data_IF_678256334770
#
_entry.id   IF_678256334770
#
_cell.length_a   1.000
_cell.length_b   1.000
_cell.length_c   1.000
_cell.angle_alpha   90.00
_cell.angle_beta   90.00
_cell.angle_gamma   90.00
#
_symmetry.space_group_name_H-M   'P 1'
#
loop_
_entity.id
_entity.type
_entity.pdbx_description
1 polymer ?
#
# COMPACT_ATOMS: atom_id res chain seq x y z
N UNK A 1 2.11 -5.10 15.52
CA UNK A 1 1.50 -5.74 14.10
C UNK A 1 2.84 -6.90 14.16
N UNK A 2 3.03 -8.45 13.92
CA UNK A 2 4.01 -9.13 13.87
C UNK A 2 4.59 -9.39 13.04
N UNK A 3 3.94 -9.45 11.62
CA UNK A 3 3.95 -9.88 10.06
C UNK A 3 5.42 -8.77 9.60
N UNK A 4 6.56 -9.40 8.90
CA UNK A 4 7.30 -8.67 8.02
C UNK A 4 6.84 -7.81 6.84
N UNK A 5 6.39 -8.35 6.35
CA UNK A 5 5.86 -7.64 5.04
C UNK A 5 4.50 -7.88 4.89
N UNK A 6 3.21 -7.61 4.41
CA UNK A 6 2.40 -7.63 3.57
C UNK A 6 2.91 -7.69 2.17
N UNK A 7 1.96 -9.08 1.22
CA UNK A 7 2.04 -9.69 0.33
C UNK A 7 0.82 -9.55 -0.40
N UNK A 8 0.43 -8.46 -1.73
CA UNK A 8 -0.85 -8.89 -2.23
C UNK A 8 -0.77 -8.60 -3.67
N UNK A 9 -0.36 -10.21 -4.07
CA UNK A 9 -0.11 -10.17 -5.73
C UNK A 9 -1.99 -10.22 -6.37
N UNK A 10 -2.29 -9.32 -5.96
CA UNK A 10 -4.17 -9.16 -6.39
C UNK A 10 -3.82 -8.94 -8.56
N UNK A 11 -4.79 -9.41 -9.25
CA UNK A 11 -4.67 -8.90 -10.65
C UNK A 11 -5.60 -7.75 -10.65
N UNK A 12 -7.07 -7.81 -9.70
CA UNK A 12 -7.68 -6.53 -9.79
C UNK A 12 -8.00 -6.43 -8.31
N UNK A 13 -8.47 -4.75 -7.75
CA UNK A 13 -8.70 -4.53 -6.91
C UNK A 13 -9.84 -3.54 -6.33
N UNK A 14 -10.34 -3.52 -5.60
CA UNK A 14 -11.51 -2.06 -5.21
C UNK A 14 -10.51 -0.83 -4.98
N UNK A 15 -9.98 -0.92 -3.81
CA UNK A 15 -9.35 0.33 -3.11
C UNK A 15 -7.86 -0.33 -3.06
N UNK A 16 -7.76 -1.26 -2.09
CA UNK A 16 -6.48 -1.99 -1.40
C UNK A 16 -6.56 -1.74 -0.12
N UNK A 17 -7.64 -1.52 0.51
CA UNK A 17 -7.64 -1.54 1.89
C UNK A 17 -6.56 -2.43 3.01
N UNK A 18 -6.08 -3.69 2.42
CA UNK A 18 -5.13 -4.31 3.07
C UNK A 18 -3.64 -3.78 2.94
N UNK A 19 -3.82 -3.03 1.93
CA UNK A 19 -2.17 -2.13 1.87
C UNK A 19 -2.37 -0.73 2.73
N UNK A 20 -3.79 -0.09 2.60
CA UNK A 20 -3.26 1.09 3.68
C UNK A 20 -3.02 0.38 5.22
N UNK A 21 -3.84 -0.64 5.77
CA UNK A 21 -3.87 -1.36 6.90
C UNK A 21 -2.59 -1.64 7.44
N UNK A 22 -1.89 -2.38 6.60
CA UNK A 22 -0.32 -2.81 6.43
C UNK A 22 0.52 -1.34 6.20
N UNK A 23 0.32 -0.20 5.77
CA UNK A 23 0.91 1.03 6.27
C UNK A 23 0.52 1.53 7.42
N UNK A 24 -0.26 1.29 7.91
CA UNK A 24 -0.91 2.21 8.92
C UNK A 24 -0.05 1.47 10.43
N UNK A 25 0.16 0.34 10.11
CA UNK A 25 0.62 -1.02 10.74
C UNK A 25 2.48 -0.51 10.42
N UNK A 26 2.99 0.48 9.72
CA UNK A 26 4.36 1.04 9.38
C UNK A 26 5.16 -0.89 8.43
N UNK A 27 4.17 -1.58 8.07
CA UNK A 27 5.00 -2.49 7.51
C UNK A 27 5.22 -2.22 6.12
N UNK A 28 6.69 -2.87 5.21
CA UNK A 28 6.19 -2.54 3.96
C UNK A 28 5.32 -3.63 3.42
N UNK A 29 5.26 -2.95 1.98
CA UNK A 29 4.04 -4.07 1.27
C UNK A 29 4.66 -4.28 -0.28
N UNK A 30 4.25 -5.62 -0.43
CA UNK A 30 4.48 -6.09 -1.25
C UNK A 30 3.37 -6.41 -2.36
N UNK A 31 3.23 -5.49 -3.61
CA UNK A 31 1.84 -5.62 -4.22
C UNK A 31 2.27 -5.53 -5.97
N UNK A 32 1.10 -6.07 -6.66
CA UNK A 32 0.99 -6.32 -8.11
C UNK A 32 1.42 -4.80 -8.30
N UNK A 33 1.98 -4.93 -9.63
CA UNK A 33 1.69 -3.83 -10.62
C UNK A 33 0.38 -2.88 -11.25
N UNK A 34 -0.46 -3.00 -10.55
CA UNK A 34 -1.92 -2.43 -11.23
C UNK A 34 -2.42 -1.20 -10.21
N UNK A 35 -2.84 -0.26 -10.95
CA UNK A 35 -3.31 1.01 -10.91
C UNK A 35 -3.48 1.57 -9.50
N UNK A 36 -4.65 0.83 -9.07
CA UNK A 36 -5.18 0.55 -7.73
C UNK A 36 -4.00 0.98 -6.87
N UNK A 37 -3.32 0.11 -6.82
CA UNK A 37 -2.33 -0.04 -5.38
C UNK A 37 -1.39 0.43 -5.66
N UNK A 38 -0.88 1.49 -6.70
CA UNK A 38 0.00 2.05 -7.37
C UNK A 38 -0.05 3.64 -6.60
N UNK A 39 -1.67 3.53 -6.53
CA UNK A 39 -1.96 5.24 -5.77
C UNK A 39 -2.11 4.78 -4.26
N UNK A 40 -2.66 3.80 -4.01
CA UNK A 40 -2.56 3.61 -2.25
C UNK A 40 -1.45 3.56 -1.40
N UNK A 41 -0.94 2.82 -2.29
CA UNK A 41 0.24 2.47 -1.65
C UNK A 41 1.51 3.45 -1.73
N UNK A 42 1.39 4.94 -2.94
CA UNK A 42 2.43 5.67 -2.84
C UNK A 42 4.05 5.24 -3.16
N UNK A 43 5.07 5.95 -2.79
CA UNK A 43 6.02 5.76 -2.59
C UNK A 43 6.51 4.43 -1.91
N UNK A 44 5.63 3.96 -1.02
CA UNK A 44 5.97 2.84 -0.30
C UNK A 44 6.06 0.93 -0.23
N UNK A 45 4.99 1.45 -1.84
CA UNK A 45 5.06 -0.36 -2.35
C UNK A 45 6.59 -0.61 -3.07
N UNK A 46 6.51 -1.85 -2.68
CA UNK A 46 7.69 -2.76 -3.67
C UNK A 46 6.53 -3.65 -4.53
N UNK A 47 6.60 -3.25 -5.59
CA UNK A 47 6.07 -3.92 -6.78
C UNK A 47 6.70 -4.71 -7.75
N UNK A 48 6.10 -5.96 -8.29
CA UNK A 48 6.06 -7.19 -9.05
C UNK A 48 5.47 -7.25 -10.01
N UNK A 49 5.35 -7.54 -11.38
CA UNK A 49 3.95 -8.08 -12.23
C UNK A 49 3.40 -9.59 -11.75
N UNK A 50 1.68 -9.72 -11.85
CA UNK A 50 1.27 -10.68 -10.98
C UNK A 50 1.23 -11.85 -11.69
N UNK A 51 2.07 -11.49 -13.12
CA UNK A 51 2.33 -13.10 -13.84
C UNK A 51 3.77 -13.76 -14.23
N UNK A 52 4.50 -12.78 -13.13
CA UNK A 52 6.08 -13.27 -12.95
C UNK A 52 6.19 -13.57 -11.51
N UNK A 53 5.84 -15.13 -11.08
CA UNK A 53 6.39 -15.41 -9.88
C UNK A 53 8.04 -15.54 -9.22
N UNK A 54 8.99 -15.26 -10.11
CA UNK A 54 10.27 -14.96 -10.31
C UNK A 54 10.38 -13.64 -9.68
N UNK A 55 10.03 -12.24 -10.27
CA UNK A 55 9.51 -11.10 -10.16
C UNK A 55 9.18 -10.77 -8.64
N UNK A 56 7.84 -11.51 -8.36
CA UNK A 56 7.75 -11.75 -6.86
C UNK A 56 8.34 -12.16 -5.50
N UNK A 57 9.29 -13.28 -6.22
CA UNK A 57 10.22 -13.90 -4.95
C UNK A 57 11.56 -12.70 -4.80
N UNK A 58 11.98 -12.07 -5.89
CA UNK A 58 12.76 -11.16 -5.69
C UNK A 58 12.55 -10.14 -5.14
N UNK A 59 10.88 -9.12 -5.05
CA UNK A 59 10.12 -8.63 -4.19
C UNK A 59 9.96 -8.75 -2.89
N UNK A 60 9.86 -10.16 -2.60
CA UNK A 60 9.40 -10.43 -1.48
C UNK A 60 11.38 -10.82 -0.94
N UNK A 61 12.30 -11.12 -1.12
CA UNK A 61 13.77 -11.45 -0.62
C UNK A 61 14.00 -9.48 -0.43
N UNK A 62 13.73 -8.56 -1.33
CA UNK A 62 13.93 -7.50 -0.98
C UNK A 62 13.08 -6.73 0.37
N UNK A 63 11.73 -6.94 0.62
CA UNK A 63 11.05 -6.81 1.34
C UNK A 63 11.77 -7.37 2.99
N UNK A 64 12.44 -8.98 2.79
CA UNK A 64 13.01 -9.36 3.62
C UNK A 64 14.41 -8.76 4.27
N UNK A 65 15.07 -8.63 3.26
CA UNK A 65 16.57 -8.33 3.27
C UNK A 65 16.90 -6.60 3.24
N UNK A 66 15.75 -5.37 3.25
CA UNK A 66 15.66 -4.57 3.59
C UNK A 66 15.78 -3.93 4.89
N UNK A 67 17.08 -3.24 5.24
CA UNK A 67 16.39 -2.69 7.16
C UNK A 67 15.45 -1.78 7.04
N UNK A 68 14.45 -2.16 8.30
CA UNK A 68 13.14 -1.52 8.62
C UNK A 68 13.62 -0.74 9.72
N UNK A 69 14.04 0.34 9.32
CA UNK A 69 14.00 1.10 10.37
C UNK A 69 12.84 2.40 10.98
N UNK A 70 12.81 2.75 11.92
CA UNK A 70 11.93 3.87 12.85
C UNK A 70 11.39 4.73 12.00
N UNK A 71 12.55 5.55 11.20
CA UNK A 71 12.27 6.32 10.01
C UNK A 71 11.17 6.11 8.63
N UNK A 72 11.54 4.89 8.48
CA UNK A 72 10.77 4.18 7.65
C UNK A 72 9.12 3.81 7.74
N UNK A 73 9.17 3.43 9.12
CA UNK A 73 8.45 2.70 9.46
C UNK A 73 6.82 4.05 9.80
N UNK A 74 7.59 5.23 10.49
CA UNK A 74 7.02 6.41 10.57
C UNK A 74 6.51 7.14 9.02
N UNK A 75 7.30 7.33 8.26
CA UNK A 75 6.67 7.23 6.95
C UNK A 75 5.33 7.16 6.28
N UNK A 76 5.63 5.63 6.27
CA UNK A 76 4.56 4.45 6.39
C UNK A 76 3.07 4.77 6.92
N UNK A 77 3.44 5.44 8.20
CA UNK A 77 2.11 5.78 9.03
C UNK A 77 1.53 7.26 8.77
N UNK A 78 2.79 7.22 8.44
CA UNK A 78 2.32 9.24 7.98
C UNK A 78 1.64 9.48 6.51
N UNK A 79 1.90 8.57 5.84
CA UNK A 79 1.09 8.37 4.68
C UNK A 79 -0.33 7.79 4.81
N UNK A 80 -0.40 6.77 5.56
CA UNK A 80 -1.25 6.04 5.67
C UNK A 80 -2.72 7.02 6.20
N UNK A 81 -2.28 7.82 7.09
CA UNK A 81 -2.99 8.84 7.83
C UNK A 81 -3.88 10.11 7.18
N UNK A 82 -3.26 9.75 5.90
CA UNK A 82 -3.68 10.74 4.96
C UNK A 82 -5.68 10.29 4.01
N UNK A 83 -5.38 8.90 4.13
CA UNK A 83 -6.46 8.32 4.13
C UNK A 83 -7.46 7.96 4.97
N UNK A 84 -9.10 8.81 5.03
CA UNK A 84 -9.51 9.10 6.03
C UNK A 84 -10.90 9.09 5.59
N UNK A 85 -11.87 8.57 6.34
CA UNK A 85 -13.30 8.03 5.81
C UNK A 85 -13.89 9.83 6.26
N UNK A 86 -13.64 10.52 6.61
CA UNK A 86 -14.28 12.05 7.32
C UNK A 86 -13.29 12.53 5.35
N UNK A 87 -12.39 12.77 4.68
CA UNK A 87 -11.41 13.11 3.75
C UNK A 87 -12.65 12.26 2.90
N UNK A 88 -12.90 11.47 2.82
CA UNK A 88 -13.39 10.78 1.45
C UNK A 88 -15.04 11.19 1.45
N UNK A 89 -15.54 11.46 2.55
CA UNK A 89 -17.48 11.83 2.79
C UNK A 89 -17.08 13.19 2.47
N UNK A 90 -16.42 14.12 2.47
CA UNK A 90 -15.90 15.59 2.70
C UNK A 90 -15.96 15.59 1.01
N UNK A 91 -14.96 15.07 0.07
CA UNK A 91 -14.37 15.49 -0.82
C UNK A 91 -15.84 14.87 -1.77
N UNK A 92 -16.26 13.31 -1.24
CA UNK A 92 -17.60 13.18 -2.07
C UNK A 92 -18.88 14.27 -2.00
N UNK A 93 -18.63 15.04 -1.24
CA UNK A 93 -20.30 15.71 -0.87
C UNK A 93 -19.54 16.77 -2.17
N UNK A 94 -18.70 17.23 -1.70
CA UNK A 94 -17.93 18.06 -2.73
C UNK A 94 -18.54 18.36 -4.25
N UNK A 95 -18.07 17.01 -4.63
CA UNK A 95 -18.28 16.96 -5.86
C UNK A 95 -19.87 16.58 -6.63
N UNK A 96 -20.70 16.42 -5.58
CA UNK A 96 -22.23 16.29 -5.84
C UNK A 96 -22.64 17.98 -5.57
N UNK A 97 -21.90 18.81 -4.89
CA UNK A 97 -23.03 19.96 -4.63
C UNK A 97 -21.96 20.43 -5.40
N UNK A 98 -21.05 20.11 -6.58
CA UNK A 98 -20.58 21.04 -7.34
C UNK A 98 -21.23 20.87 -8.90
N UNK A 99 -22.25 19.49 -8.86
CA UNK A 99 -23.24 18.88 -10.34
C UNK A 99 -24.20 20.08 -10.51
#
# INVERSE_FOLDING_TARGET
AGARALVLPSIDEGFGLPVLEALAAGRPVVVSDIAVLREVAGPHAITAPHDDPDALADALRRAWTTPDDDDARDARRAWARRFTWSACADRTLDVYLAA
#
